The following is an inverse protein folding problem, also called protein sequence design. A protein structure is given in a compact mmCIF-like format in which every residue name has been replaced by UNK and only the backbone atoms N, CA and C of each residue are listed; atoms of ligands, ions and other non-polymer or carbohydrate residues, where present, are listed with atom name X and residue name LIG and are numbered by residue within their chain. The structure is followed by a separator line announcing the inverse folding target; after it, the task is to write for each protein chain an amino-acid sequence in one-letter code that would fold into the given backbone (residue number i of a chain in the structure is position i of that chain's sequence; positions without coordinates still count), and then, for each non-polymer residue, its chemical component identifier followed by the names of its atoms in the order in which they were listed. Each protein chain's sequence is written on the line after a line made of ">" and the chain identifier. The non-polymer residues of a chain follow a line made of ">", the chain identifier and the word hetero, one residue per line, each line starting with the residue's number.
data_IF_185275904546
#
_entry.id   IF_185275904546
#
_cell.length_a   1.000
_cell.length_b   1.000
_cell.length_c   1.000
_cell.angle_alpha   90.00
_cell.angle_beta   90.00
_cell.angle_gamma   90.00
#
_symmetry.space_group_name_H-M   'P 1'
#
loop_
_entity.id
_entity.type
_entity.pdbx_description
1 polymer ?
#
# COMPACT_ATOMS: atom_id res chain seq x y z
N UNK A 1 15.09 -15.20 15.15
CA UNK A 1 14.16 -15.18 15.50
C UNK A 1 13.45 -14.17 15.97
N UNK A 2 12.54 -13.08 15.34
CA UNK A 2 11.45 -12.48 16.12
C UNK A 2 10.59 -11.53 15.30
N UNK A 3 9.23 -12.41 15.10
CA UNK A 3 8.19 -11.80 14.73
C UNK A 3 7.34 -11.13 15.54
N UNK A 4 7.71 -10.04 15.21
CA UNK A 4 7.05 -8.88 16.05
C UNK A 4 5.85 -8.72 15.68
N UNK A 5 4.77 -9.61 15.58
CA UNK A 5 3.53 -9.45 15.12
C UNK A 5 2.86 -8.62 16.72
N UNK A 6 2.89 -6.86 16.61
CA UNK A 6 2.11 -6.05 17.38
C UNK A 6 0.62 -6.10 17.00
N UNK A 7 -0.29 -6.74 17.93
CA UNK A 7 -1.62 -6.90 17.67
C UNK A 7 -2.47 -5.79 16.66
N UNK A 8 -3.62 -6.49 15.99
CA UNK A 8 -4.91 -5.62 15.76
C UNK A 8 -5.44 -4.55 16.63
N UNK A 9 -5.58 -3.37 16.20
CA UNK A 9 -6.25 -2.25 16.22
C UNK A 9 -5.04 -0.83 14.87
N UNK A 10 -5.34 0.20 14.63
CA UNK A 10 -5.15 0.78 13.88
C UNK A 10 -4.07 1.77 15.38
N UNK A 11 -3.16 1.93 14.99
CA UNK A 11 -1.95 2.54 16.39
C UNK A 11 -2.18 3.86 15.99
N UNK A 12 -1.92 4.69 16.98
CA UNK A 12 -2.10 6.26 16.75
C UNK A 12 -0.31 6.66 16.72
N UNK A 13 -0.03 7.84 15.91
CA UNK A 13 1.44 8.34 16.00
C UNK A 13 2.00 8.21 16.88
N UNK A 14 1.56 8.57 17.92
CA UNK A 14 2.49 8.81 19.11
C UNK A 14 2.48 7.07 19.88
N UNK A 15 2.10 6.51 19.46
CA UNK A 15 2.21 5.02 20.48
C UNK A 15 3.42 4.26 19.84
N UNK A 16 4.15 4.96 18.56
CA UNK A 16 5.06 4.55 17.86
C UNK A 16 6.97 4.50 18.46
N UNK A 17 7.12 3.71 18.24
CA UNK A 17 8.72 4.02 18.99
C UNK A 17 9.55 4.79 18.23
N UNK A 18 10.38 5.70 19.03
CA UNK A 18 10.92 6.77 18.38
C UNK A 18 12.10 6.31 17.19
N UNK A 19 12.22 5.13 16.63
CA UNK A 19 12.86 4.71 15.14
C UNK A 19 11.94 4.80 14.43
N UNK A 20 10.95 4.35 14.65
CA UNK A 20 9.31 4.10 13.64
C UNK A 20 9.05 5.53 13.44
N UNK A 21 8.99 6.07 14.49
CA UNK A 21 8.57 7.79 13.77
C UNK A 21 9.54 8.58 13.09
N UNK A 22 10.76 8.33 13.26
CA UNK A 22 11.79 8.92 12.07
C UNK A 22 11.75 8.53 10.75
N UNK A 23 11.45 7.04 11.03
CA UNK A 23 11.21 6.49 9.53
C UNK A 23 9.96 6.84 8.69
N UNK A 24 9.02 6.93 9.38
CA UNK A 24 7.83 7.44 8.81
C UNK A 24 7.53 8.81 8.99
N UNK A 25 8.31 9.55 9.49
CA UNK A 25 8.01 11.17 9.68
C UNK A 25 7.59 11.75 8.60
N UNK A 26 7.78 11.66 7.18
CA UNK A 26 7.19 12.03 6.04
C UNK A 26 5.23 11.86 5.96
N UNK A 27 4.74 10.29 7.09
CA UNK A 27 3.83 9.89 6.55
C UNK A 27 3.03 10.53 7.96
N UNK A 28 3.78 10.97 8.84
CA UNK A 28 2.68 11.31 10.46
C UNK A 28 1.43 12.08 10.25
N UNK A 29 1.18 13.15 9.59
CA UNK A 29 0.26 13.77 8.95
C UNK A 29 -0.92 12.81 8.55
N UNK A 30 -0.92 12.01 8.29
CA UNK A 30 -1.71 11.35 7.18
C UNK A 30 -1.73 9.86 8.08
N UNK A 31 -0.75 9.49 8.68
CA UNK A 31 -0.62 8.08 10.02
C UNK A 31 -2.00 8.17 10.48
N UNK A 32 -2.60 8.68 10.64
CA UNK A 32 -4.11 8.68 11.70
C UNK A 32 -5.63 7.89 10.20
N UNK A 33 -5.14 8.42 9.47
CA UNK A 33 -5.99 7.76 8.71
C UNK A 33 -5.77 6.78 7.97
N UNK A 34 -4.89 6.38 7.90
CA UNK A 34 -4.44 5.18 7.34
C UNK A 34 -5.08 3.52 7.80
N UNK A 35 -5.52 2.36 6.43
CA UNK A 35 -6.29 1.78 7.26
C UNK A 35 -5.18 0.73 8.12
N UNK A 36 -5.61 -0.14 8.88
CA UNK A 36 -4.82 -0.83 9.61
C UNK A 36 -3.77 -1.65 8.87
N UNK A 37 -4.46 -2.33 7.89
CA UNK A 37 -3.50 -3.22 7.10
C UNK A 37 -2.16 -2.69 6.84
N UNK A 38 -2.07 -1.28 6.38
CA UNK A 38 -1.34 -0.23 5.88
C UNK A 38 -0.44 -0.11 6.31
N UNK A 39 -0.97 0.47 8.20
CA UNK A 39 -0.26 1.18 9.17
C UNK A 39 1.15 -0.60 9.24
N UNK A 40 0.38 -1.98 9.49
CA UNK A 40 1.18 -2.71 9.78
C UNK A 40 2.17 -3.04 9.00
N UNK A 41 1.86 -2.90 7.48
CA UNK A 41 2.77 -2.92 6.41
C UNK A 41 3.87 -2.42 6.48
N UNK A 42 3.70 -0.88 6.69
CA UNK A 42 4.32 0.34 7.03
C UNK A 42 5.32 0.10 8.47
N UNK A 43 4.92 -0.51 9.67
CA UNK A 43 6.22 -0.90 10.68
C UNK A 43 6.52 -1.59 10.50
N UNK A 44 6.01 -2.55 9.45
CA UNK A 44 7.12 -3.81 9.32
C UNK A 44 8.20 -3.48 8.71
N UNK A 45 7.96 -2.74 7.61
CA UNK A 45 9.49 -2.23 6.40
C UNK A 45 10.14 -1.06 7.55
N UNK A 46 9.61 -0.17 8.43
CA UNK A 46 10.42 0.71 9.34
C UNK A 46 11.14 0.00 11.16
N UNK A 47 10.75 -1.71 10.97
CA UNK A 47 11.41 -2.33 11.97
C UNK A 47 12.75 -2.56 11.11
N UNK A 48 13.50 -2.46 9.92
CA UNK A 48 14.25 -2.88 9.61
C UNK A 48 15.30 -1.54 9.23
N UNK A 49 14.63 -0.22 9.39
CA UNK A 49 14.90 1.33 8.46
C UNK A 49 16.23 1.55 9.83
N UNK A 50 16.68 1.28 11.13
CA UNK A 50 17.62 1.40 11.81
C UNK A 50 18.79 0.48 11.40
N UNK A 51 18.56 -0.40 11.02
CA UNK A 51 19.56 -1.73 10.26
C UNK A 51 19.93 -0.88 9.18
N UNK A 52 19.49 0.14 8.34
CA UNK A 52 20.09 0.46 6.84
C UNK A 52 21.33 1.34 6.94
N UNK A 53 22.04 1.45 5.71
CA UNK A 53 22.82 2.49 5.35
C UNK A 53 22.43 3.88 6.19
N UNK A 54 23.52 4.75 6.23
CA UNK A 54 22.66 6.01 6.00
C UNK A 54 21.92 6.67 4.39
N UNK A 55 22.97 6.17 3.22
CA UNK A 55 22.30 6.25 1.97
C UNK A 55 20.96 5.65 1.75
N UNK A 56 20.98 4.52 2.48
CA UNK A 56 19.42 3.31 2.16
C UNK A 56 18.38 4.16 2.76
N UNK A 57 18.68 5.22 4.34
CA UNK A 57 17.63 5.99 4.92
C UNK A 57 17.24 6.44 4.06
N UNK A 58 18.30 7.33 3.09
CA UNK A 58 17.61 8.38 2.81
C UNK A 58 16.76 8.27 1.57
N UNK A 59 17.35 6.68 0.64
CA UNK A 59 16.18 6.43 -0.60
C UNK A 59 15.28 6.33 0.36
N UNK A 60 15.02 5.33 1.37
CA UNK A 60 13.76 5.10 1.78
C UNK A 60 13.25 6.37 2.19
N UNK A 61 13.49 7.70 2.76
CA UNK A 61 12.85 8.77 3.48
C UNK A 61 11.97 9.39 1.89
N UNK A 62 12.89 9.37 0.88
CA UNK A 62 12.85 9.71 -0.40
C UNK A 62 10.76 9.25 -1.03
N UNK A 63 11.40 7.48 -1.02
CA UNK A 63 9.83 7.04 -1.41
C UNK A 63 8.96 7.24 -0.51
N UNK A 64 9.57 7.57 0.68
CA UNK A 64 7.64 7.82 1.72
C UNK A 64 7.58 8.82 1.32
N UNK A 65 8.48 10.10 0.90
CA UNK A 65 8.01 11.13 0.60
C UNK A 65 7.55 11.71 -0.67
N UNK A 66 7.33 10.59 -1.78
CA UNK A 66 6.86 10.32 -2.74
C UNK A 66 5.75 9.53 -2.64
N UNK A 67 5.05 8.90 -1.59
CA UNK A 67 4.19 8.17 -0.48
C UNK A 67 3.44 8.78 -0.27
N UNK A 68 3.90 10.00 0.18
CA UNK A 68 2.83 11.00 0.92
C UNK A 68 1.81 11.78 0.48
N UNK A 69 2.52 12.24 -0.57
CA UNK A 69 1.75 12.67 -1.81
C UNK A 69 0.99 11.64 -2.82
N UNK A 70 0.74 10.38 -2.73
CA UNK A 70 -0.36 9.95 -3.34
C UNK A 70 -0.93 9.16 -2.14
N UNK A 71 -2.25 10.38 -2.20
CA UNK A 71 -3.22 10.36 -1.06
C UNK A 71 -3.88 8.89 -0.37
N UNK A 72 -4.33 9.04 0.62
CA UNK A 72 -5.11 7.69 0.79
C UNK A 72 -6.94 7.85 -0.13
N UNK A 73 -7.27 8.72 -0.71
CA UNK A 73 -8.10 8.57 -1.92
C UNK A 73 -8.23 8.55 -3.18
N UNK A 74 -6.44 8.33 -3.58
CA UNK A 74 -5.94 7.65 -4.79
C UNK A 74 -6.35 6.18 -5.10
N UNK A 75 -5.83 5.58 -3.10
CA UNK A 75 -6.20 4.07 -3.15
C UNK A 75 -7.71 3.31 -2.81
N UNK A 76 -8.26 4.49 -2.46
CA UNK A 76 -9.98 4.17 -1.99
C UNK A 76 -10.47 4.22 -3.76
N UNK A 77 -9.83 5.04 -4.89
CA UNK A 77 -10.43 5.20 -6.11
C UNK A 77 -9.62 4.15 -6.82
N UNK A 78 -8.23 3.84 -6.02
CA UNK A 78 -7.70 2.44 -7.29
C UNK A 78 -9.05 1.14 -6.59
N UNK A 79 -8.95 0.77 -4.94
CA UNK A 79 -9.94 -0.06 -4.61
C UNK A 79 -11.39 0.07 -5.54
N UNK A 80 -11.89 0.98 -5.60
CA UNK A 80 -13.19 1.00 -6.40
C UNK A 80 -13.19 1.13 -7.67
N UNK A 81 -12.14 1.28 -8.90
CA UNK A 81 -11.58 0.91 -9.68
C UNK A 81 -11.24 -1.08 -9.98
N UNK A 82 -10.61 -0.92 -8.30
CA UNK A 82 -10.37 -2.62 -8.74
C UNK A 82 -11.82 -3.63 -8.74
N UNK A 83 -12.44 -2.75 -7.40
CA UNK A 83 -13.84 -3.58 -7.36
C UNK A 83 -14.91 -3.68 -8.81
N UNK A 84 -15.08 -2.36 -9.13
CA UNK A 84 -15.90 -2.22 -10.25
C UNK A 84 -15.09 -2.85 -11.39
N UNK A 85 -13.76 -3.37 -11.72
CA UNK A 85 -13.39 -4.10 -12.68
C UNK A 85 -13.67 -5.71 -11.93
N UNK A 86 -13.41 -6.18 -11.14
CA UNK A 86 -13.65 -7.47 -10.31
C UNK A 86 -15.42 -7.88 -10.53
N UNK A 87 -15.91 -6.69 -10.40
CA UNK A 87 -17.59 -7.04 -10.56
C UNK A 87 -17.89 -7.38 -12.30
N UNK A 88 -17.48 -7.04 -12.99
CA UNK A 88 -17.22 -7.53 -14.63
C UNK A 88 -16.86 -9.36 -14.32
N UNK A 89 -18.60 -10.56 -14.66
CA UNK A 89 -17.97 -11.40 -14.50
C UNK A 89 -17.46 -12.31 -15.33
N UNK A 90 -16.25 -13.11 -14.93
CA UNK A 90 -15.35 -13.93 -16.25
C UNK A 90 -16.02 -14.46 -16.64
N UNK A 91 -17.36 -14.79 -16.89
CA UNK A 91 -18.46 -15.46 -17.73
C UNK A 91 -18.34 -14.69 -19.28
N UNK A 92 -18.23 -13.24 -19.84
CA UNK A 92 -18.10 -12.48 -20.44
C UNK A 92 -16.47 -12.79 -21.63
N UNK A 93 -15.63 -13.00 -20.77
CA UNK A 93 -13.99 -13.62 -21.34
C UNK A 93 -14.09 -14.35 -22.28
N UNK A 94 -14.77 -15.49 -22.07
CA UNK A 94 -14.99 -16.57 -23.69
C UNK A 94 -15.70 -15.69 -24.32
N UNK A 95 -16.88 -15.04 -24.33
CA UNK A 95 -17.62 -14.91 -25.89
C UNK A 95 -16.71 -14.39 -26.40
N UNK A 96 -16.31 -12.49 -26.08
CA UNK A 96 -15.12 -11.80 -26.17
C UNK A 96 -13.80 -12.61 -27.37
N UNK A 97 -13.66 -13.67 -26.70
CA UNK A 97 -12.49 -14.33 -27.35
C UNK A 97 -13.03 -15.30 -28.46
N UNK A 98 -14.56 -15.81 -28.34
CA UNK A 98 -15.18 -16.30 -29.76
C UNK A 98 -15.58 -14.94 -30.99
N UNK A 99 -16.09 -14.48 -30.17
CA UNK A 99 -16.19 -13.26 -31.52
C UNK A 99 -15.11 -12.47 -31.96
N UNK A 100 -14.00 -12.11 -31.78
CA UNK A 100 -12.59 -12.23 -32.31
C UNK A 100 -11.79 -12.83 -33.40
N UNK A 101 -12.38 -14.13 -33.14
CA UNK A 101 -11.98 -15.58 -34.17
C UNK A 101 -13.36 -15.40 -35.11
N UNK A 102 -14.46 -15.01 -35.41
CA UNK A 102 -15.11 -14.87 -36.12
C UNK A 102 -15.48 -13.52 -37.18
N UNK A 103 -14.67 -12.53 -36.81
CA UNK A 103 -14.74 -11.39 -37.67
C UNK A 103 -13.20 -11.65 -38.36
N UNK A 104 -12.11 -12.38 -38.32
CA UNK A 104 -11.28 -12.62 -38.94
C UNK A 104 -11.48 -13.83 -40.65
N UNK A 105 -12.15 -13.97 -40.77
CA UNK A 105 -12.90 -14.78 -42.12
C UNK A 105 -13.48 -14.20 -43.27
N UNK A 106 -14.30 -13.14 -43.09
CA UNK A 106 -15.02 -12.50 -44.20
C UNK A 106 -14.36 -11.19 -44.50
#
# INVERSE_FOLDING_TARGET
>A
MSISSAAASPQPWHSLTPSQQEALAPLSKQWNSLPEAQQQSMLNVAKHFPELSTEEKQRFLSRLGAWSKLTPEQRQAARDKYRAFSQVPEDKREQVRQMVKEGQAQ
#
